data_IF_933036261320
#
_entry.id   IF_933036261320
#
_cell.length_a   1.000
_cell.length_b   1.000
_cell.length_c   1.000
_cell.angle_alpha   90.00
_cell.angle_beta   90.00
_cell.angle_gamma   90.00
#
_symmetry.space_group_name_H-M   'P 1'
#
loop_
_entity.id
_entity.type
_entity.pdbx_description
1 polymer ?
#
# COMPACT_ATOMS: atom_id res chain seq x y z
N UNK A 1 -16.00 8.31 -0.16
CA UNK A 1 -14.52 8.30 0.10
C UNK A 1 -14.17 9.96 -0.78
N UNK A 2 -13.95 10.21 -1.54
CA UNK A 2 -13.34 11.49 -2.46
C UNK A 2 -13.97 12.59 -1.38
N UNK A 3 -15.24 12.82 -1.08
CA UNK A 3 -15.84 13.57 0.20
C UNK A 3 -15.10 14.01 0.86
N UNK A 4 -14.85 12.59 1.68
CA UNK A 4 -14.03 12.23 2.91
C UNK A 4 -12.45 12.89 2.85
N UNK A 5 -12.09 12.92 1.67
CA UNK A 5 -10.73 13.26 1.47
C UNK A 5 -10.59 14.78 1.39
N UNK A 6 -11.60 15.57 0.77
CA UNK A 6 -11.91 16.88 0.70
C UNK A 6 -12.29 17.48 1.91
N UNK A 7 -12.82 16.84 3.17
CA UNK A 7 -13.01 17.61 4.34
C UNK A 7 -12.01 16.96 4.81
N UNK A 8 -10.83 16.30 4.64
CA UNK A 8 -9.93 16.44 5.40
C UNK A 8 -8.51 17.61 5.07
N UNK A 9 -9.02 17.94 3.68
CA UNK A 9 -7.95 18.91 3.33
C UNK A 9 -6.91 18.12 2.35
N UNK A 10 -7.83 17.04 2.09
CA UNK A 10 -6.52 15.65 1.00
C UNK A 10 -6.70 16.22 -0.22
N UNK A 11 -5.63 16.57 -1.12
CA UNK A 11 -5.89 16.99 -2.75
C UNK A 11 -4.63 15.99 -3.17
N UNK A 12 -5.27 15.11 -3.57
CA UNK A 12 -4.45 13.67 -3.71
C UNK A 12 -3.86 13.89 -5.61
N UNK A 13 -3.19 13.96 -6.04
CA UNK A 13 -2.96 13.73 -7.16
C UNK A 13 -3.22 12.44 -8.39
N UNK A 14 -3.44 11.16 -7.20
CA UNK A 14 -3.90 9.74 -8.15
C UNK A 14 -5.08 9.19 -7.12
N UNK A 15 -6.24 8.87 -7.44
CA UNK A 15 -7.28 8.42 -6.46
C UNK A 15 -7.63 7.09 -7.26
N UNK A 16 -7.72 5.83 -7.10
CA UNK A 16 -8.40 4.91 -7.17
C UNK A 16 -9.13 3.87 -5.99
N UNK A 17 -10.45 3.43 -6.43
CA UNK A 17 -11.02 2.87 -5.63
C UNK A 17 -11.57 1.48 -6.02
N UNK A 18 -11.18 0.26 -5.33
CA UNK A 18 -11.67 -1.16 -5.80
C UNK A 18 -12.57 -1.47 -4.37
N UNK A 19 -13.47 -1.96 -4.78
CA UNK A 19 -14.35 -3.04 -3.90
C UNK A 19 -13.40 -4.09 -2.95
N UNK A 20 -13.32 -4.11 -1.54
CA UNK A 20 -12.92 -5.48 -0.75
C UNK A 20 -12.97 -7.00 -1.68
N UNK A 21 -12.40 -7.79 -0.73
CA UNK A 21 -12.26 -8.89 -1.37
C UNK A 21 -13.18 -9.65 -0.87
N UNK A 22 -14.29 -10.35 -2.24
CA UNK A 22 -15.29 -11.00 -1.93
C UNK A 22 -16.88 -10.09 -1.08
N UNK A 23 -16.51 -9.14 -1.21
CA UNK A 23 -17.54 -7.91 -1.13
C UNK A 23 -17.30 -7.00 -1.80
N UNK A 24 -18.80 -6.70 -1.59
CA UNK A 24 -19.29 -5.31 -2.47
C UNK A 24 -19.62 -4.04 -1.78
N UNK A 25 -19.66 -3.89 -0.80
CA UNK A 25 -20.44 -2.96 0.27
C UNK A 25 -19.25 -2.12 1.05
N UNK A 26 -18.09 -3.05 1.13
CA UNK A 26 -16.82 -2.29 1.65
C UNK A 26 -15.62 -2.01 0.58
N UNK A 27 -15.44 -0.74 0.31
CA UNK A 27 -14.47 -0.61 -0.51
C UNK A 27 -12.89 -0.14 0.07
N UNK A 28 -12.05 -0.33 -0.65
CA UNK A 28 -10.90 0.08 -0.15
C UNK A 28 -10.52 1.59 -1.29
N UNK A 29 -10.15 2.86 -1.23
CA UNK A 29 -9.78 3.80 -1.78
C UNK A 29 -7.67 3.94 -1.74
N UNK A 30 -7.22 4.22 -2.63
CA UNK A 30 -5.73 4.68 -2.63
C UNK A 30 -5.48 5.81 -3.17
N UNK A 31 -5.09 6.99 -2.30
CA UNK A 31 -4.80 8.42 -2.92
C UNK A 31 -3.49 8.75 -2.77
N UNK A 32 -2.97 9.25 -3.79
CA UNK A 32 -1.64 10.18 -3.77
C UNK A 32 -1.26 11.55 -3.47
N UNK A 33 -0.65 12.14 -2.86
CA UNK A 33 -0.15 13.38 -2.35
C UNK A 33 1.50 13.28 -2.03
N UNK A 34 1.95 13.91 -3.11
CA UNK A 34 3.70 13.92 -2.83
C UNK A 34 4.21 12.87 -2.46
N UNK A 35 4.68 12.80 -0.94
CA UNK A 35 5.45 11.84 -0.59
C UNK A 35 5.09 10.53 0.10
N UNK A 36 3.60 11.07 0.21
CA UNK A 36 2.77 10.06 0.67
C UNK A 36 1.29 9.79 0.18
N UNK A 37 0.52 8.34 0.83
CA UNK A 37 0.08 7.68 -0.09
C UNK A 37 -0.95 7.69 1.66
N UNK A 38 -2.23 7.68 0.94
CA UNK A 38 -3.25 7.00 1.98
C UNK A 38 -4.40 6.41 1.67
N UNK A 39 -4.86 5.29 2.40
CA UNK A 39 -5.64 4.11 2.60
C UNK A 39 -6.49 4.52 2.81
N UNK A 40 -7.74 4.46 2.08
CA UNK A 40 -9.00 4.38 2.79
C UNK A 40 -10.03 3.57 2.97
N UNK A 41 -10.63 3.31 3.78
CA UNK A 41 -11.87 2.59 4.06
C UNK A 41 -13.25 2.97 4.32
N UNK A 42 -14.30 2.40 3.62
CA UNK A 42 -15.26 2.93 3.44
C UNK A 42 -16.64 1.87 3.31
N UNK A 43 -17.69 1.65 3.80
CA UNK A 43 -18.84 0.72 3.63
C UNK A 43 -19.81 2.16 2.99
N UNK A 44 -20.82 1.03 1.88
CA UNK A 44 -21.50 2.27 1.55
C UNK A 44 -22.66 2.75 2.49
N UNK A 45 -22.74 1.97 3.73
CA UNK A 45 -23.22 2.50 5.06
C UNK A 45 -22.59 3.81 5.48
N UNK A 46 -21.80 3.82 5.40
CA UNK A 46 -20.96 4.91 6.13
C UNK A 46 -20.97 5.94 5.96
N UNK A 47 -21.38 7.15 6.93
CA UNK A 47 -21.64 8.30 7.03
C UNK A 47 -20.07 9.00 6.44
N UNK A 48 -19.83 10.37 5.72
CA UNK A 48 -18.58 11.09 5.81
C UNK A 48 -17.28 11.21 6.52
N UNK A 49 -17.99 11.21 7.90
CA UNK A 49 -17.13 11.39 9.25
C UNK A 49 -16.77 9.68 9.21
N UNK A 50 -17.66 8.67 8.96
CA UNK A 50 -16.87 7.32 9.51
C UNK A 50 -16.05 6.47 8.65
N UNK A 51 -15.75 7.57 7.64
CA UNK A 51 -14.61 7.19 6.22
C UNK A 51 -13.28 6.84 7.15
N UNK A 52 -12.97 5.87 7.22
CA UNK A 52 -11.44 5.61 7.63
C UNK A 52 -10.45 5.84 6.78
N UNK A 53 -9.60 6.57 6.76
CA UNK A 53 -8.46 7.58 6.04
C UNK A 53 -6.86 7.29 6.88
N UNK A 54 -6.11 6.69 6.43
CA UNK A 54 -4.68 6.63 6.89
C UNK A 54 -3.52 6.70 6.26
N UNK A 55 -2.71 7.50 7.00
CA UNK A 55 -1.63 8.04 5.61
C UNK A 55 -0.21 7.47 6.09
N UNK A 56 0.16 7.05 5.28
CA UNK A 56 1.51 6.60 4.95
C UNK A 56 2.89 7.37 4.46
N UNK A 57 3.98 6.85 4.91
CA UNK A 57 5.03 7.80 3.81
C UNK A 57 5.50 6.61 2.67
N UNK A 58 5.99 6.93 1.34
CA UNK A 58 5.86 6.57 0.57
C UNK A 58 7.32 5.99 0.10
N UNK A 59 8.32 6.45 1.16
CA UNK A 59 9.98 6.15 1.03
C UNK A 59 10.81 6.50 -0.25
N UNK A 60 10.24 7.39 -0.86
CA UNK A 60 10.62 6.87 -2.11
C UNK A 60 12.42 7.56 -2.56
N UNK A 61 12.71 8.24 -1.28
CA UNK A 61 14.08 8.59 -1.18
C UNK A 61 15.10 6.93 -1.49
N UNK A 62 14.57 6.00 -0.68
CA UNK A 62 15.36 4.87 -1.27
C UNK A 62 15.38 4.16 -2.09
N UNK A 63 14.91 4.39 -3.26
CA UNK A 63 14.95 4.69 -4.74
C UNK A 63 15.82 5.29 -5.28
N UNK A 64 16.34 6.46 -4.36
CA UNK A 64 17.27 7.52 -5.34
C UNK A 64 18.33 6.78 -6.23
N UNK A 65 19.07 5.77 -5.60
CA UNK A 65 20.03 5.08 -6.36
C UNK A 65 20.12 4.29 -7.49
N UNK A 66 19.17 4.22 -7.73
CA UNK A 66 18.43 3.55 -8.86
C UNK A 66 17.14 3.73 -9.85
N UNK A 67 16.53 5.07 -9.27
CA UNK A 67 15.75 5.52 -9.86
C UNK A 67 15.93 5.91 -11.74
N UNK A 68 17.16 5.63 -12.68
CA UNK A 68 17.16 5.62 -13.72
C UNK A 68 17.43 4.53 -14.46
N UNK A 69 17.84 3.01 -13.34
CA UNK A 69 17.60 1.80 -13.84
C UNK A 69 16.66 1.28 -14.69
N UNK A 70 16.31 0.42 -15.77
CA UNK A 70 15.21 0.55 -16.61
C UNK A 70 14.01 -0.26 -15.84
N UNK A 71 14.58 -1.15 -14.81
CA UNK A 71 13.67 -2.09 -14.34
C UNK A 71 13.23 -0.99 -13.45
N UNK A 72 13.49 -0.35 -12.51
CA UNK A 72 12.58 0.38 -11.74
C UNK A 72 11.61 1.53 -12.67
N UNK A 73 12.38 2.09 -13.60
CA UNK A 73 11.15 3.11 -14.50
C UNK A 73 10.51 1.89 -15.05
N UNK A 74 9.99 0.95 -15.64
CA UNK A 74 9.15 -0.30 -15.71
C UNK A 74 8.34 -0.54 -14.86
N UNK A 75 9.05 -0.32 -13.48
CA UNK A 75 8.16 -0.95 -12.44
C UNK A 75 7.45 0.61 -11.98
N UNK A 76 7.65 1.97 -12.13
CA UNK A 76 7.26 2.72 -12.25
C UNK A 76 5.78 2.88 -13.11
N UNK A 77 6.31 2.54 -14.13
CA UNK A 77 5.36 2.80 -15.22
C UNK A 77 3.88 1.94 -15.18
N UNK A 78 4.54 0.30 -14.77
CA UNK A 78 3.10 -0.57 -14.53
C UNK A 78 2.47 -0.32 -13.61
N UNK A 79 2.84 0.22 -12.52
CA UNK A 79 2.38 1.16 -11.43
C UNK A 79 1.18 2.11 -11.05
N UNK A 80 1.97 2.37 -12.42
CA UNK A 80 0.98 4.22 -12.68
C UNK A 80 1.61 5.01 -11.54
N UNK A 81 3.05 5.27 -11.10
CA UNK A 81 3.19 6.05 -10.09
C UNK A 81 2.68 5.45 -8.47
N UNK A 82 1.65 4.47 -8.41
CA UNK A 82 1.16 4.34 -7.07
C UNK A 82 2.04 2.95 -6.63
N UNK A 83 2.83 3.61 -5.90
CA UNK A 83 3.82 2.26 -5.68
C UNK A 83 5.02 3.43 -4.23
N UNK A 84 4.92 2.43 -3.40
CA UNK A 84 6.13 2.23 -2.13
C UNK A 84 6.80 1.89 -2.13
N UNK A 85 8.15 2.55 -1.14
CA UNK A 85 9.39 2.02 -1.17
C UNK A 85 9.49 1.36 0.20
N UNK A 86 10.14 0.14 0.41
CA UNK A 86 10.61 -0.13 1.94
C UNK A 86 11.76 -0.83 2.24
N UNK A 87 12.25 -0.71 3.10
CA UNK A 87 13.36 -1.73 3.40
C UNK A 87 13.04 -2.95 4.23
N UNK A 88 13.79 -4.00 3.90
CA UNK A 88 13.73 -5.01 5.27
C UNK A 88 15.22 -6.29 4.83
N UNK A 89 16.21 -6.39 6.38
CA UNK A 89 17.03 -6.75 6.03
C UNK A 89 18.32 -6.06 4.79
N UNK A 90 19.08 -6.55 4.06
CA UNK A 90 19.72 -5.44 3.18
C UNK A 90 19.04 -5.53 1.88
N UNK A 91 17.47 -5.61 1.82
CA UNK A 91 16.95 -5.17 0.42
C UNK A 91 15.78 -3.99 0.77
N UNK A 92 16.15 -3.73 0.05
CA UNK A 92 15.02 -2.93 -0.88
C UNK A 92 13.84 -2.81 -1.58
N UNK A 93 12.47 -3.01 -1.42
CA UNK A 93 11.72 -3.15 -2.39
C UNK A 93 10.51 -2.30 -2.98
N UNK A 94 10.08 -2.10 -3.99
CA UNK A 94 8.54 -1.68 -4.34
C UNK A 94 8.02 -2.44 -4.16
N UNK A 95 6.78 -2.12 -3.86
CA UNK A 95 5.43 -2.20 -3.30
C UNK A 95 4.06 -1.65 -4.37
N UNK A 96 3.36 -2.30 -5.38
CA UNK A 96 2.11 -1.88 -6.02
C UNK A 96 1.49 -1.82 -4.85
N UNK A 97 0.86 -0.21 -4.90
CA UNK A 97 -0.57 0.06 -3.73
C UNK A 97 -1.88 0.09 -4.08
N UNK A 98 -1.73 -0.35 -5.32
CA UNK A 98 -3.43 -0.39 -5.86
C UNK A 98 -3.78 -1.81 -5.47
N UNK A 99 -2.70 -3.33 -5.26
CA UNK A 99 -3.58 -4.73 -4.95
C UNK A 99 -2.93 -4.78 -3.64
N UNK A 100 -3.91 -5.10 -2.63
CA UNK A 100 -3.31 -5.73 -1.24
C UNK A 100 -3.82 -4.26 -0.34
N UNK A 101 -3.22 -4.53 1.27
CA UNK A 101 -3.48 -3.82 1.90
C UNK A 101 -2.23 -2.94 2.55
N UNK A 102 -1.76 -2.05 3.29
CA UNK A 102 -0.47 -2.02 4.36
C UNK A 102 -0.28 -3.26 4.84
N UNK A 103 1.18 -3.04 4.45
CA UNK A 103 1.91 -4.71 5.19
C UNK A 103 1.22 -6.09 4.27
N UNK A 104 0.75 -5.95 3.59
CA UNK A 104 0.09 -6.82 2.75
C UNK A 104 -0.10 -6.50 1.22
N UNK A 105 1.04 -5.92 0.87
CA UNK A 105 0.83 -5.86 -0.83
C UNK A 105 0.99 -7.24 -1.74
N UNK A 106 0.30 -7.57 -2.63
CA UNK A 106 0.24 -8.77 -3.65
C UNK A 106 1.33 -8.36 -4.38
N UNK A 107 2.11 -7.12 -4.95
CA UNK A 107 3.20 -7.55 -5.63
C UNK A 107 4.46 -6.57 -4.71
N UNK A 108 5.06 -6.92 -4.28
CA UNK A 108 6.37 -6.97 -3.77
C UNK A 108 7.29 -7.07 -5.09
N UNK A 109 8.18 -6.13 -5.35
CA UNK A 109 9.44 -6.64 -5.88
C UNK A 109 10.79 -5.90 -5.45
N UNK A 110 11.39 -6.86 -5.65
CA UNK A 110 13.14 -6.42 -4.93
C UNK A 110 14.39 -5.69 -6.22
N UNK A 111 14.44 -4.99 -5.74
CA UNK A 111 14.93 -3.62 -6.79
C UNK A 111 16.39 -3.58 -6.24
N UNK A 112 16.85 -3.39 -4.87
CA UNK A 112 18.27 -3.36 -4.54
C UNK A 112 18.41 -4.13 -3.27
N UNK A 113 19.77 -5.01 -3.09
CA UNK A 113 19.95 -5.74 -2.36
C UNK A 113 21.71 -5.01 -1.93
N UNK A 114 21.73 -4.91 -0.75
CA UNK A 114 22.71 -4.57 -0.33
C UNK A 114 23.47 -5.39 -0.25
N UNK A 115 25.14 -5.65 -0.15
CA UNK A 115 26.18 -6.62 -0.13
C UNK A 115 27.02 -5.59 0.60
N UNK A 116 28.55 -6.50 1.40
CA UNK A 116 29.51 -5.58 2.49
C UNK A 116 30.28 -5.10 1.66
N UNK A 117 30.17 -5.69 -0.28
CA UNK A 117 31.46 -4.85 -0.90
C UNK A 117 30.49 -3.39 -1.96
N UNK A 118 29.00 -3.51 -1.66
CA UNK A 118 28.13 -2.34 -2.03
C UNK A 118 27.05 -2.99 -2.58
N UNK A 119 26.39 -1.66 -3.09
CA UNK A 119 24.96 -2.34 -3.17
C UNK A 119 24.77 -2.84 -4.43
N UNK A 120 24.07 -3.71 -4.85
CA UNK A 120 24.12 -4.86 -6.25
C UNK A 120 22.12 -4.62 -6.70
N UNK A 121 21.83 -4.35 -7.80
CA UNK A 121 20.76 -4.05 -8.14
C UNK A 121 19.81 -5.86 -7.68
N UNK A 122 18.64 -5.37 -7.46
CA UNK A 122 17.81 -6.63 -7.29
C UNK A 122 17.15 -7.60 -8.43
N UNK A 123 16.64 -8.52 -8.32
CA UNK A 123 16.61 -9.22 -9.25
C UNK A 123 15.38 -8.93 -10.19
N UNK A 124 14.56 -7.68 -9.47
CA UNK A 124 12.81 -7.38 -10.25
C UNK A 124 12.04 -8.39 -9.77
N UNK A 125 12.19 -9.42 -9.02
CA UNK A 125 11.82 -10.71 -9.18
C UNK A 125 10.61 -10.41 -7.73
N UNK A 126 9.19 -10.54 -7.84
CA UNK A 126 8.08 -10.71 -7.29
C UNK A 126 8.16 -11.62 -6.41
N UNK A 127 7.97 -10.67 -4.89
CA UNK A 127 7.67 -11.34 -3.48
C UNK A 127 6.59 -12.61 -3.77
N UNK A 128 6.50 -13.62 -3.47
CA UNK A 128 5.45 -14.78 -3.27
C UNK A 128 5.06 -14.17 -2.25
N UNK A 129 3.76 -13.44 -1.72
CA UNK A 129 3.07 -13.51 -0.47
C UNK A 129 2.03 -14.01 -0.26
N UNK A 130 1.49 -14.73 0.87
CA UNK A 130 0.51 -15.31 1.14
C UNK A 130 -0.74 -14.55 1.38
N UNK A 131 -1.80 -14.72 0.35
CA UNK A 131 -2.98 -13.99 0.93
C UNK A 131 -3.24 -14.26 2.87
N UNK A 132 -3.54 -13.00 3.28
CA UNK A 132 -3.91 -13.53 4.34
C UNK A 132 -5.83 -13.45 4.71
N UNK A 133 -6.02 -14.41 4.06
CA UNK A 133 -7.46 -14.97 4.14
C UNK A 133 -8.45 -14.86 5.86
N UNK A 134 -7.75 -14.83 6.84
CA UNK A 134 -7.63 -14.74 8.19
C UNK A 134 -8.33 -13.38 8.63
N UNK A 135 -8.44 -12.35 7.84
CA UNK A 135 -9.19 -10.83 8.01
C UNK A 135 -10.38 -11.06 7.24
N UNK A 136 -10.83 -11.83 6.26
CA UNK A 136 -11.93 -11.46 5.50
C UNK A 136 -13.38 -11.36 6.63
N UNK A 137 -12.94 -12.08 8.16
CA UNK A 137 -13.88 -11.70 8.97
C UNK A 137 -14.58 -10.21 9.36
N UNK A 138 -13.25 -9.77 9.35
CA UNK A 138 -13.15 -8.37 9.88
C UNK A 138 -13.83 -7.20 8.73
N UNK A 139 -13.02 -7.70 7.54
CA UNK A 139 -14.34 -7.25 6.18
C UNK A 139 -15.27 -7.80 6.17
N UNK A 140 -15.80 -8.50 6.43
CA UNK A 140 -17.73 -8.45 7.35
C UNK A 140 -18.15 -7.69 8.02
N UNK A 141 -17.40 -7.98 9.14
CA UNK A 141 -18.09 -6.87 10.22
C UNK A 141 -18.06 -5.09 9.60
N UNK A 142 -16.82 -5.04 9.33
CA UNK A 142 -16.55 -3.17 8.43
C UNK A 142 -17.67 -3.17 8.11
N UNK A 143 -18.51 -3.73 7.50
CA UNK A 143 -19.74 -3.54 6.81
C UNK A 143 -20.88 -2.82 7.67
N UNK A 144 -21.18 -3.19 8.70
CA UNK A 144 -22.04 -2.37 9.68
C UNK A 144 -21.35 -1.43 10.94
N UNK A 145 -19.85 -1.51 11.10
CA UNK A 145 -19.62 -1.54 11.86
C UNK A 145 -18.33 -0.90 11.53
N UNK A 146 -18.28 0.86 11.40
CA UNK A 146 -17.35 1.74 11.01
C UNK A 146 -16.07 1.48 12.31
N UNK A 147 -16.20 1.38 13.87
CA UNK A 147 -15.03 1.43 14.51
C UNK A 147 -14.12 0.24 14.28
N UNK A 148 -14.43 -0.55 12.77
CA UNK A 148 -13.40 -2.08 12.83
C UNK A 148 -12.32 -1.41 11.75
N UNK A 149 -10.68 -1.42 12.26
CA UNK A 149 -10.33 -1.26 11.70
C UNK A 149 -9.40 -2.27 10.33
N UNK A 150 -9.42 -2.00 9.36
CA UNK A 150 -8.74 -2.85 8.28
C UNK A 150 -7.77 -2.81 8.23
N UNK A 151 -6.92 -1.44 8.53
CA UNK A 151 -5.76 -1.43 8.23
C UNK A 151 -4.47 -2.22 9.11
N UNK A 152 -3.69 -3.10 8.81
CA UNK A 152 -2.70 -3.68 9.01
C UNK A 152 -1.42 -2.98 10.01
N UNK A 153 -1.40 -3.22 11.45
CA UNK A 153 -0.18 -2.30 11.70
C UNK A 153 0.68 -2.76 12.10
N UNK A 154 1.79 -2.10 11.29
CA UNK A 154 3.33 -2.60 10.69
C UNK A 154 3.90 -3.24 12.01
N UNK A 155 3.30 -3.21 13.06
CA UNK A 155 4.02 -3.79 14.29
C UNK A 155 4.07 -5.63 14.17
N UNK A 156 2.94 -6.06 13.54
CA UNK A 156 2.67 -7.58 13.46
C UNK A 156 3.81 -8.18 12.57
N UNK A 157 4.53 -7.45 11.48
CA UNK A 157 5.45 -7.70 10.58
C UNK A 157 6.66 -7.83 10.71
N UNK A 158 7.27 -7.85 12.52
CA UNK A 158 8.77 -7.25 12.59
C UNK A 158 8.69 -8.51 13.77
N UNK A 159 8.14 -9.62 13.62
CA UNK A 159 8.27 -10.61 14.59
C UNK A 159 8.17 -12.51 14.34
N UNK A 160 8.76 -12.35 12.90
CA UNK A 160 8.61 -13.83 12.40
C UNK A 160 9.73 -14.00 12.04
N UNK A 161 11.12 -14.58 12.78
CA UNK A 161 11.87 -14.96 12.54
C UNK A 161 11.93 -16.44 12.07
#
# INVERSE_FOLDING_TARGET
MAAALGLRGISPSTYESTPAPFNTLVWRGVAIEGDYYYEIWASIFDKVDEVQIKRYPRNLNLLEPVLDHPGVKRLQWFTKDQYKAWESDDQIFLSDLRMGVEGAYVFNFEVVRREPEGSVMGSFRRLEQRPRLDRLKQVWQRIFDPSIDLSIAIEDLGHRS
#
